data_IF_749543572208
#
_entry.id   IF_749543572208
#
_cell.length_a   1.000
_cell.length_b   1.000
_cell.length_c   1.000
_cell.angle_alpha   90.00
_cell.angle_beta   90.00
_cell.angle_gamma   90.00
#
_symmetry.space_group_name_H-M   'P 1'
#
loop_
_entity.id
_entity.type
_entity.pdbx_description
1 polymer ?
#
# COMPACT_ATOMS: atom_id res chain seq x y z
N UNK A 1 17.33 -15.99 -5.89
CA UNK A 1 16.00 -16.29 -5.74
C UNK A 1 15.46 -15.03 -5.72
N UNK A 2 14.53 -14.92 -6.82
CA UNK A 2 13.39 -13.70 -6.18
C UNK A 2 12.66 -13.78 -5.13
N UNK A 3 12.21 -12.74 -4.36
CA UNK A 3 11.57 -12.36 -3.19
C UNK A 3 10.50 -12.01 -3.13
N UNK A 4 9.17 -12.20 -2.36
CA UNK A 4 7.90 -11.41 -2.61
C UNK A 4 8.46 -10.65 -1.20
N UNK A 5 8.34 -8.95 -0.97
CA UNK A 5 8.21 -8.30 0.13
C UNK A 5 7.41 -7.32 0.21
N UNK A 6 6.79 -7.82 1.62
CA UNK A 6 5.99 -6.61 2.05
C UNK A 6 6.39 -5.73 2.78
N UNK A 7 6.30 -4.27 2.80
CA UNK A 7 6.94 -2.80 3.24
C UNK A 7 5.53 -2.34 3.84
N UNK A 8 4.77 -2.38 5.24
CA UNK A 8 3.97 -1.52 5.61
C UNK A 8 3.94 -0.34 6.98
N UNK A 9 3.14 0.62 6.39
CA UNK A 9 2.99 1.67 7.56
C UNK A 9 1.43 1.89 8.27
N UNK A 10 1.64 2.87 8.98
CA UNK A 10 0.32 3.77 8.90
C UNK A 10 0.09 4.50 7.99
N UNK A 11 -1.02 5.11 7.86
CA UNK A 11 -1.46 6.14 7.21
C UNK A 11 -0.63 7.36 6.99
N UNK A 12 0.02 7.68 5.89
CA UNK A 12 0.87 8.99 6.02
C UNK A 12 2.57 8.84 5.87
N UNK A 13 2.59 7.31 6.42
CA UNK A 13 3.74 6.96 6.97
C UNK A 13 5.05 7.17 5.56
N UNK A 14 4.93 7.31 4.64
CA UNK A 14 6.04 7.47 3.39
C UNK A 14 5.81 5.84 3.10
N UNK A 15 5.15 5.60 2.30
CA UNK A 15 4.57 4.17 1.65
C UNK A 15 5.36 4.40 -0.08
N UNK A 16 4.33 5.20 -0.31
CA UNK A 16 4.82 5.75 -1.64
C UNK A 16 6.08 6.33 -1.64
N UNK A 17 6.69 7.02 -1.01
CA UNK A 17 7.46 7.59 -1.11
C UNK A 17 9.07 6.97 -1.13
N UNK A 18 8.78 5.61 -0.61
CA UNK A 18 9.71 4.43 -0.27
C UNK A 18 9.96 3.57 -1.41
N UNK A 19 8.59 3.24 -1.96
CA UNK A 19 7.76 2.82 -3.57
C UNK A 19 8.78 3.46 -4.51
N UNK A 20 8.62 5.19 -4.62
CA UNK A 20 9.19 5.74 -5.70
C UNK A 20 10.57 5.70 -5.30
N UNK A 21 11.20 5.69 -4.28
CA UNK A 21 12.81 5.53 -4.02
C UNK A 21 13.29 4.50 -4.84
N UNK A 22 12.66 3.51 -4.41
CA UNK A 22 12.81 2.03 -4.82
C UNK A 22 12.79 1.96 -6.57
N UNK A 23 12.00 2.27 -6.51
CA UNK A 23 11.57 2.70 -8.24
C UNK A 23 12.76 3.12 -9.34
N UNK A 24 13.09 3.99 -8.35
CA UNK A 24 14.19 5.06 -8.67
C UNK A 24 15.84 4.60 -8.81
N UNK A 25 15.87 3.98 -7.79
CA UNK A 25 16.87 3.25 -6.90
C UNK A 25 17.15 1.84 -8.31
N UNK A 26 16.70 1.15 -8.79
CA UNK A 26 16.34 0.05 -9.31
C UNK A 26 16.30 0.52 -10.85
N UNK A 27 15.64 1.31 -11.14
CA UNK A 27 15.87 2.06 -12.82
C UNK A 27 17.23 2.85 -12.52
N UNK A 28 18.49 2.88 -11.98
CA UNK A 28 19.65 3.95 -11.96
C UNK A 28 20.23 2.66 -12.36
N UNK A 29 19.84 1.59 -11.99
CA UNK A 29 20.69 0.17 -12.04
C UNK A 29 20.46 -0.96 -13.17
N UNK A 30 19.88 -0.30 -14.04
CA UNK A 30 19.51 -1.29 -14.87
C UNK A 30 18.13 -2.24 -14.90
N UNK A 31 17.64 -2.27 -13.94
CA UNK A 31 16.36 -2.89 -13.66
C UNK A 31 14.88 -2.21 -14.78
N UNK A 32 14.12 -2.88 -14.67
CA UNK A 32 13.27 -2.24 -16.17
C UNK A 32 12.10 -2.46 -14.62
N UNK A 33 11.67 -1.62 -13.61
CA UNK A 33 10.59 -1.41 -12.70
C UNK A 33 9.08 -1.30 -13.55
N UNK A 34 8.09 -2.54 -12.90
CA UNK A 34 6.86 -2.20 -12.91
C UNK A 34 6.01 -1.82 -12.26
N UNK A 35 5.47 -0.59 -12.10
CA UNK A 35 4.81 -0.01 -10.61
C UNK A 35 3.13 -0.15 -11.06
N UNK A 36 2.45 -1.13 -10.13
CA UNK A 36 0.72 -1.62 -10.13
C UNK A 36 0.15 -0.48 -8.74
N UNK A 37 -0.83 0.03 -9.49
CA UNK A 37 -1.99 0.70 -8.12
C UNK A 37 -3.17 -0.18 -8.62
N UNK A 38 -4.15 0.00 -7.82
CA UNK A 38 -5.81 -0.36 -7.59
C UNK A 38 -6.61 0.50 -8.05
N UNK A 39 -7.36 0.19 -8.98
CA UNK A 39 -8.53 1.27 -9.98
C UNK A 39 -9.23 1.91 -8.34
N UNK A 40 -9.03 1.43 -7.65
CA UNK A 40 -10.00 2.17 -6.28
C UNK A 40 -9.42 2.91 -5.63
N UNK A 41 -8.34 3.08 -5.78
CA UNK A 41 -7.55 4.42 -5.57
C UNK A 41 -7.27 5.46 -6.61
N UNK A 42 -7.98 5.86 -7.67
CA UNK A 42 -7.89 6.88 -8.78
C UNK A 42 -8.12 8.10 -8.33
N UNK A 43 -7.29 8.30 -7.30
CA UNK A 43 -7.38 9.80 -7.03
C UNK A 43 -6.57 10.83 -8.07
N UNK A 44 -5.87 10.17 -8.72
CA UNK A 44 -5.15 11.04 -9.77
C UNK A 44 -5.48 10.75 -11.38
N UNK A 45 -6.57 10.09 -11.42
CA UNK A 45 -7.02 10.19 -12.73
C UNK A 45 -6.11 8.91 -13.65
N UNK A 46 -6.42 8.13 -13.51
CA UNK A 46 -5.77 6.82 -14.57
C UNK A 46 -6.66 6.86 -16.20
N UNK A 47 -5.61 7.03 -17.33
CA UNK A 47 -5.99 6.87 -18.68
C UNK A 47 -5.90 5.57 -18.95
N UNK A 48 -6.32 5.19 -20.09
CA UNK A 48 -6.06 3.67 -20.85
C UNK A 48 -5.56 2.59 -19.65
N UNK A 49 -5.63 2.18 -18.54
CA UNK A 49 -4.98 1.68 -17.43
C UNK A 49 -3.82 2.35 -16.83
N UNK A 50 -3.37 3.37 -17.10
CA UNK A 50 -2.22 4.27 -16.98
C UNK A 50 -2.38 5.68 -16.31
N UNK A 51 -1.55 5.38 -15.26
CA UNK A 51 -2.29 6.61 -14.65
C UNK A 51 -0.69 7.24 -13.21
N UNK A 52 -0.65 8.57 -13.07
CA UNK A 52 0.18 8.99 -12.35
C UNK A 52 -0.03 8.03 -10.72
N UNK A 53 1.21 8.30 -10.01
CA UNK A 53 1.78 7.37 -8.76
C UNK A 53 2.53 8.79 -8.46
N UNK A 54 2.00 9.39 -7.23
CA UNK A 54 2.11 10.48 -6.35
C UNK A 54 2.66 10.56 -5.15
N UNK A 55 4.02 11.14 -4.71
CA UNK A 55 4.31 10.82 -3.50
C UNK A 55 3.84 12.65 -2.56
N UNK A 56 3.52 13.12 -1.56
CA UNK A 56 3.13 13.61 -1.29
C UNK A 56 4.34 15.15 -0.69
N UNK A 57 5.74 14.24 -0.93
CA UNK A 57 7.43 15.02 -0.39
C UNK A 57 7.92 15.07 -2.24
N UNK A 58 7.92 14.02 -2.75
CA UNK A 58 8.67 13.77 -3.93
C UNK A 58 8.06 14.67 -4.80
N UNK A 59 9.06 15.10 -5.67
CA UNK A 59 8.32 15.45 -7.05
C UNK A 59 8.87 14.64 -8.24
N UNK A 60 7.88 14.43 -9.62
CA UNK A 60 8.16 13.92 -10.79
C UNK A 60 7.18 13.29 -10.80
N UNK A 61 7.12 12.97 -12.02
CA UNK A 61 6.17 12.14 -13.16
C UNK A 61 6.31 10.85 -13.02
N UNK A 62 5.97 9.86 -12.10
CA UNK A 62 5.92 8.45 -12.34
C UNK A 62 4.75 7.58 -12.56
N UNK A 63 4.49 6.59 -13.53
CA UNK A 63 3.56 6.45 -13.80
C UNK A 63 3.15 4.51 -13.59
N UNK A 64 1.80 4.16 -13.32
CA UNK A 64 1.84 2.80 -12.50
C UNK A 64 0.30 2.83 -13.49
N UNK A 65 0.33 1.09 -13.49
CA UNK A 65 -0.46 0.32 -13.80
C UNK A 65 -1.77 0.25 -12.83
N UNK A 66 -2.64 0.77 -13.50
CA UNK A 66 -4.29 0.95 -12.60
C UNK A 66 -4.79 -0.51 -13.27
N UNK A 67 -5.42 -1.62 -11.88
CA UNK A 67 -6.04 -2.42 -12.19
C UNK A 67 -7.19 -2.47 -11.49
N UNK A 68 -7.94 -3.56 -11.74
CA UNK A 68 -8.93 -4.21 -10.77
C UNK A 68 -8.16 -5.60 -10.34
N UNK A 69 -7.91 -6.17 -10.30
CA UNK A 69 -7.27 -7.70 -10.20
C UNK A 69 -5.82 -7.62 -10.66
N UNK A 70 -5.00 -8.44 -9.95
CA UNK A 70 -3.47 -8.82 -10.66
C UNK A 70 -3.95 -10.10 -11.38
N UNK A 71 -3.34 -10.59 -12.27
CA UNK A 71 -3.52 -11.07 -13.24
C UNK A 71 -2.58 -11.53 -14.54
N UNK A 72 -2.34 -12.49 -14.95
CA UNK A 72 -1.39 -12.80 -16.15
C UNK A 72 -1.76 -12.17 -17.09
N UNK A 73 -3.10 -11.78 -17.47
CA UNK A 73 -3.08 -10.90 -18.88
C UNK A 73 -3.21 -9.69 -18.42
N UNK A 74 -3.32 -8.68 -17.20
CA UNK A 74 -3.05 -7.88 -17.03
C UNK A 74 -1.33 -6.94 -17.40
N UNK A 75 -0.88 -7.99 -17.37
CA UNK A 75 0.56 -8.19 -17.10
C UNK A 75 0.99 -8.51 -18.15
N UNK A 76 0.25 -8.95 -19.27
CA UNK A 76 0.64 -9.44 -20.53
C UNK A 76 1.44 -8.67 -21.60
N UNK A 77 2.56 -8.81 -22.43
CA UNK A 77 2.97 -7.74 -23.25
C UNK A 77 3.57 -6.40 -22.61
N UNK A 78 4.16 -6.42 -20.94
CA UNK A 78 4.86 -5.49 -20.49
C UNK A 78 5.69 -6.04 -20.12
N UNK A 79 7.05 -5.71 -20.50
CA UNK A 79 8.49 -6.16 -19.91
C UNK A 79 8.75 -5.41 -18.73
N UNK A 80 9.11 -6.37 -17.78
CA UNK A 80 9.45 -5.72 -16.73
C UNK A 80 10.11 -6.86 -15.90
N UNK A 81 11.11 -6.74 -15.16
CA UNK A 81 12.05 -7.24 -14.19
C UNK A 81 11.93 -7.33 -12.86
N UNK A 82 11.03 -6.04 -12.34
CA UNK A 82 11.00 -6.02 -10.88
C UNK A 82 9.23 -5.48 -10.84
N UNK A 83 8.43 -5.77 -10.02
CA UNK A 83 7.24 -5.66 -9.92
C UNK A 83 7.16 -4.66 -8.49
N UNK A 84 6.72 -3.44 -8.32
CA UNK A 84 6.09 -2.64 -7.41
C UNK A 84 5.20 -2.32 -7.20
N UNK A 85 4.20 -2.48 -6.23
CA UNK A 85 2.33 -2.77 -5.88
C UNK A 85 2.45 -1.68 -4.52
N UNK A 86 1.98 -0.78 -5.16
CA UNK A 86 1.57 0.14 -3.80
C UNK A 86 0.47 0.25 -4.04
N UNK A 87 -0.26 0.46 -2.41
CA UNK A 87 -1.98 0.51 -2.03
C UNK A 87 -2.29 -1.02 -1.70
N UNK A 88 -1.53 -1.89 -1.57
CA UNK A 88 -1.42 -3.09 -1.69
C UNK A 88 -2.84 -4.05 -0.96
N UNK A 89 -3.16 -3.21 -0.13
CA UNK A 89 -3.67 -3.48 0.92
C UNK A 89 -5.56 -3.81 0.20
N UNK A 90 -6.11 -2.92 -1.05
CA UNK A 90 -7.40 -3.38 -1.83
C UNK A 90 -7.26 -3.89 -2.53
N UNK A 91 -6.23 -4.58 -2.43
CA UNK A 91 -5.90 -6.40 -3.70
C UNK A 91 -6.89 -7.47 -2.69
N UNK A 92 -6.90 -8.67 -3.46
CA UNK A 92 -7.66 -9.83 -2.51
C UNK A 92 -6.50 -10.53 -2.68
N UNK A 93 -6.85 -11.48 -1.32
CA UNK A 93 -6.09 -13.14 -1.25
C UNK A 93 -5.64 -13.53 -2.80
N UNK A 94 -6.57 -13.78 -3.98
CA UNK A 94 -6.07 -14.21 -4.81
C UNK A 94 -5.24 -13.40 -5.82
N UNK A 95 -4.78 -11.73 -5.82
CA UNK A 95 -4.15 -11.12 -6.30
C UNK A 95 -3.01 -11.31 -5.45
N UNK A 96 -2.84 -11.97 -4.58
CA UNK A 96 -1.65 -12.01 -4.09
C UNK A 96 -0.90 -13.36 -3.97
N UNK A 97 -1.70 -14.27 -4.18
CA UNK A 97 -1.24 -15.48 -4.94
C UNK A 97 -0.59 -15.70 -6.33
N UNK A 98 -1.83 -14.55 -7.09
CA UNK A 98 -0.77 -14.37 -8.72
C UNK A 98 0.92 -13.40 -8.48
N UNK A 99 1.15 -12.69 -7.64
CA UNK A 99 2.17 -12.11 -7.25
C UNK A 99 3.09 -13.40 -6.77
N UNK A 100 3.05 -14.53 -5.84
CA UNK A 100 3.85 -15.56 -5.45
C UNK A 100 4.09 -16.31 -6.99
N UNK A 101 3.37 -16.33 -7.57
CA UNK A 101 3.54 -17.20 -8.53
C UNK A 101 4.38 -15.89 -9.93
N UNK A 102 4.29 -15.11 -9.81
CA UNK A 102 5.20 -14.27 -10.69
C UNK A 102 6.77 -14.49 -9.70
N UNK A 103 6.57 -14.32 -8.28
CA UNK A 103 7.89 -14.67 -7.53
C UNK A 103 8.92 -16.14 -8.69
N UNK A 104 7.76 -16.99 -8.16
CA UNK A 104 8.14 -18.62 -8.07
C UNK A 104 8.54 -19.06 -9.50
N UNK A 105 7.33 -18.31 -10.79
CA UNK A 105 7.89 -19.20 -11.77
C UNK A 105 8.77 -18.31 -12.77
N UNK A 106 8.66 -17.11 -12.58
CA UNK A 106 8.70 -16.07 -13.17
C UNK A 106 10.65 -15.71 -12.63
N UNK A 107 10.85 -15.42 -11.87
CA UNK A 107 11.91 -15.41 -10.76
C UNK A 107 11.76 -13.76 -10.64
N UNK A 108 11.16 -13.26 -10.66
CA UNK A 108 10.79 -11.75 -10.27
C UNK A 108 10.27 -11.11 -9.24
N UNK A 109 11.50 -10.20 -8.58
CA UNK A 109 11.37 -10.03 -7.42
C UNK A 109 9.94 -8.86 -7.44
N UNK A 110 8.62 -8.82 -6.25
CA UNK A 110 8.07 -8.36 -5.71
C UNK A 110 8.04 -7.75 -4.37
N UNK A 111 7.99 -6.14 -4.70
CA UNK A 111 7.65 -5.54 -3.43
C UNK A 111 6.14 -4.42 -2.95
N UNK A 112 5.36 -4.67 -2.09
CA UNK A 112 4.07 -4.82 -2.27
C UNK A 112 4.22 -4.19 -0.68
N UNK A 113 3.72 -2.82 -0.86
CA UNK A 113 3.55 -1.63 -0.08
C UNK A 113 1.87 -1.38 0.30
N UNK A 114 1.85 -0.88 1.28
CA UNK A 114 0.05 -0.45 1.63
C UNK A 114 0.18 -0.44 3.55
N UNK A 115 -0.93 -0.60 3.75
CA UNK A 115 -1.45 -0.62 5.23
C UNK A 115 -1.81 -2.43 5.58
N UNK A 116 -1.48 -2.44 6.98
CA UNK A 116 -1.72 -3.69 7.83
C UNK A 116 -3.30 -3.86 8.19
N UNK A 117 -3.80 -2.57 8.08
CA UNK A 117 -4.60 -2.43 9.07
C UNK A 117 -5.97 -1.64 8.87
N UNK A 118 -6.96 -1.87 8.66
CA UNK A 118 -8.03 -0.76 8.37
C UNK A 118 -8.16 0.39 9.49
N UNK A 119 -8.91 1.16 9.69
CA UNK A 119 -9.15 2.12 10.99
C UNK A 119 -9.80 1.58 11.97
N UNK A 120 -10.14 0.53 11.96
CA UNK A 120 -11.42 -0.53 13.43
C UNK A 120 -10.10 -1.01 13.60
N UNK A 121 -8.60 -1.57 12.77
CA UNK A 121 -7.52 -2.07 13.66
C UNK A 121 -7.88 -3.84 12.87
N UNK A 122 -9.17 -4.03 12.32
CA UNK A 122 -8.87 -5.05 11.21
C UNK A 122 -7.93 -5.54 10.33
N UNK A 123 -7.42 -6.77 10.02
CA UNK A 123 -6.51 -6.69 8.77
C UNK A 123 -7.48 -6.56 7.60
N UNK A 124 -6.37 -5.94 6.60
CA UNK A 124 -7.00 -6.05 5.22
C UNK A 124 -6.60 -7.19 4.59
N UNK A 125 -7.67 -7.98 3.61
CA UNK A 125 -6.93 -9.13 3.30
C UNK A 125 -6.40 -9.21 2.46
N UNK A 126 -5.72 -8.52 1.62
CA UNK A 126 -4.64 -8.77 0.86
C UNK A 126 -3.06 -8.49 1.86
N UNK A 127 -3.17 -7.74 2.99
CA UNK A 127 -2.44 -7.43 4.09
C UNK A 127 -2.50 -9.20 4.87
N UNK A 128 -3.44 -9.39 4.99
CA UNK A 128 -3.40 -10.57 6.18
C UNK A 128 -2.85 -11.53 5.20
N UNK A 129 -3.10 -11.87 3.98
CA UNK A 129 -1.97 -13.02 2.51
C UNK A 129 -0.51 -12.93 3.31
N UNK A 130 -0.39 -11.35 2.23
CA UNK A 130 1.25 -11.48 2.70
C UNK A 130 1.84 -11.59 3.78
N UNK A 131 1.22 -11.00 5.08
CA UNK A 131 1.88 -11.59 6.16
C UNK A 131 2.01 -13.02 6.25
N UNK A 132 1.41 -14.02 5.75
CA UNK A 132 1.40 -15.75 5.83
C UNK A 132 2.42 -15.93 4.76
N UNK A 133 2.29 -15.14 3.62
CA UNK A 133 3.20 -16.18 2.53
C UNK A 133 4.04 -14.99 2.50
N UNK A 134 4.58 -14.04 2.21
CA UNK A 134 6.05 -13.06 2.10
C UNK A 134 7.22 -13.22 2.53
N UNK A 135 8.38 -13.26 1.64
CA UNK A 135 9.30 -13.95 2.56
C UNK A 135 10.52 -12.68 3.30
N UNK A 136 9.91 -11.57 3.22
CA UNK A 136 10.79 -10.26 3.85
C UNK A 136 9.42 -9.71 4.41
N UNK A 137 9.30 -8.90 5.19
CA UNK A 137 8.07 -8.41 6.11
C UNK A 137 8.85 -6.80 6.74
N UNK A 138 8.85 -5.99 6.46
CA UNK A 138 9.38 -4.99 6.81
C UNK A 138 8.83 -3.62 7.31
N UNK A 139 8.73 -3.24 8.51
CA UNK A 139 7.66 -1.94 8.74
C UNK A 139 8.27 -0.68 8.58
N UNK A 140 7.52 0.03 7.79
CA UNK A 140 8.16 1.39 7.86
C UNK A 140 7.71 2.14 8.90
N UNK A 141 8.61 2.78 9.89
CA UNK A 141 8.15 3.55 10.86
C UNK A 141 7.50 4.99 11.09
N UNK A 142 6.52 5.10 11.55
CA UNK A 142 6.22 6.71 11.48
C UNK A 142 5.49 7.27 13.02
N UNK A 143 6.09 8.52 13.67
CA UNK A 143 5.64 8.59 14.98
C UNK A 143 4.64 8.90 14.94
N UNK A 144 3.48 8.88 16.31
CA UNK A 144 2.36 9.40 17.09
C UNK A 144 2.97 10.70 17.35
N UNK A 145 1.52 11.57 17.11
CA UNK A 145 1.35 12.91 17.98
C UNK A 145 2.09 12.62 19.64
N UNK A 146 1.92 12.25 20.32
CA UNK A 146 2.44 12.28 21.62
C UNK A 146 4.14 11.18 22.01
N UNK A 147 4.61 11.49 20.64
CA UNK A 147 6.01 10.78 20.69
C UNK A 147 6.44 9.21 20.32
N UNK A 148 5.52 8.47 20.96
CA UNK A 148 5.29 7.20 20.74
C UNK A 148 5.30 6.65 19.03
N UNK A 149 5.59 5.39 18.65
CA UNK A 149 5.47 4.33 17.40
C UNK A 149 4.18 4.50 17.28
N UNK A 150 3.49 5.23 16.18
CA UNK A 150 2.09 5.34 15.29
C UNK A 150 1.76 3.76 15.22
N UNK A 151 0.94 2.98 15.32
CA UNK A 151 0.84 1.42 14.99
C UNK A 151 -0.51 1.32 14.24
N UNK A 152 -1.31 2.25 14.25
CA UNK A 152 -3.06 2.75 13.95
C UNK A 152 -3.44 4.05 13.23
N UNK A 153 -4.40 4.11 12.45
CA UNK A 153 -4.90 5.49 12.33
C UNK A 153 -6.26 5.36 12.49
N UNK A 154 -6.81 6.38 13.04
CA UNK A 154 -7.92 6.88 12.96
C UNK A 154 -8.75 7.58 11.70
N UNK A 155 -9.87 7.59 11.38
CA UNK A 155 -10.68 8.09 10.61
C UNK A 155 -11.23 9.07 11.23
N UNK A 156 -11.53 10.41 10.61
CA UNK A 156 -12.22 11.63 11.01
C UNK A 156 -13.23 12.17 9.52
N UNK A 157 -14.25 12.46 10.17
CA UNK A 157 -14.94 13.00 9.02
C UNK A 157 -15.69 13.98 9.82
N UNK A 158 -15.72 15.41 8.98
CA UNK A 158 -15.62 16.68 9.41
C UNK A 158 -14.88 17.31 10.64
N UNK A 159 -13.85 16.53 10.64
CA UNK A 159 -12.84 17.02 12.11
C UNK A 159 -13.07 15.88 13.33
N UNK A 160 -14.58 15.34 13.13
CA UNK A 160 -14.67 14.07 14.68
C UNK A 160 -14.17 12.87 13.88
N UNK A 161 -13.71 12.54 15.16
CA UNK A 161 -13.42 10.28 15.01
C UNK A 161 -14.62 10.12 14.57
N UNK A 162 -14.27 9.34 13.64
CA UNK A 162 -15.42 8.21 12.96
C UNK A 162 -15.47 7.02 13.85
N UNK A 163 -15.82 6.74 14.53
CA UNK A 163 -15.96 5.20 15.19
C UNK A 163 -16.95 3.94 14.58
N UNK A 164 -17.84 4.39 13.04
CA UNK A 164 -18.67 3.94 12.34
C UNK A 164 -17.67 3.21 11.08
N UNK A 165 -18.64 1.87 11.70
CA UNK A 165 -18.13 0.71 10.59
C UNK A 165 -17.77 0.85 8.75
N UNK A 166 -17.57 1.79 8.17
CA UNK A 166 -16.95 1.33 6.70
C UNK A 166 -14.98 1.27 6.97
N UNK A 167 -14.83 -0.21 6.55
CA UNK A 167 -13.39 -0.54 6.48
C UNK A 167 -12.59 -0.05 5.66
N UNK A 168 -13.46 0.62 4.19
CA UNK A 168 -12.93 0.94 3.39
C UNK A 168 -13.47 2.54 2.92
N UNK A 169 -12.27 3.70 3.18
CA UNK A 169 -12.28 4.86 2.53
C UNK A 169 -11.00 5.57 2.05
N UNK A 170 -11.30 6.02 0.85
CA UNK A 170 -10.10 6.68 0.21
C UNK A 170 -10.04 7.78 0.84
N UNK A 171 -9.31 8.52 1.75
CA UNK A 171 -9.51 9.77 1.40
C UNK A 171 -9.80 10.93 0.75
N UNK A 172 -10.68 11.50 1.09
CA UNK A 172 -11.46 12.34 -0.04
C UNK A 172 -12.44 12.79 0.44
N UNK A 173 -12.32 14.27 0.42
CA UNK A 173 -13.75 15.57 0.63
C UNK A 173 -13.82 15.78 2.22
N UNK A 174 -13.93 15.50 2.94
CA UNK A 174 -14.31 15.55 4.38
C UNK A 174 -13.55 14.67 5.38
N UNK A 175 -12.79 13.71 4.63
CA UNK A 175 -12.44 12.56 5.50
C UNK A 175 -11.29 12.48 5.31
N UNK A 176 -10.42 13.00 6.75
CA UNK A 176 -9.19 12.39 6.75
C UNK A 176 -8.92 11.52 7.33
N UNK A 177 -7.27 11.05 7.89
CA UNK A 177 -6.84 9.67 8.70
C UNK A 177 -5.55 10.73 9.44
N UNK A 178 -5.28 10.64 10.73
CA UNK A 178 -4.41 10.60 11.66
C UNK A 178 -3.89 9.47 11.96
N UNK A 179 -2.38 9.19 12.16
CA UNK A 179 -1.51 8.40 12.57
C UNK A 179 -1.43 8.26 14.25
N UNK A 180 -1.87 7.22 14.51
CA UNK A 180 -1.83 7.17 16.14
C UNK A 180 -1.12 5.83 16.82
N UNK A 181 -0.26 6.02 17.64
CA UNK A 181 -0.04 5.21 18.72
C UNK A 181 -1.45 3.92 19.27
N UNK A 182 -1.41 3.13 19.99
CA UNK A 182 -2.37 2.17 20.19
C UNK A 182 -3.10 2.78 21.79
N UNK A 183 -2.89 3.65 22.43
CA UNK A 183 -2.45 4.08 23.50
C UNK A 183 -3.77 5.53 23.09
N UNK A 184 -3.13 6.09 22.23
CA UNK A 184 -4.19 6.81 21.89
C UNK A 184 -5.34 6.72 20.81
N UNK A 185 -4.97 5.84 20.16
CA UNK A 185 -6.16 4.86 19.33
C UNK A 185 -7.28 4.26 20.21
N UNK A 186 -7.07 3.84 20.93
CA UNK A 186 -7.95 3.37 22.28
C UNK A 186 -8.97 4.72 22.99
N UNK A 187 -7.80 5.37 23.37
CA UNK A 187 -8.58 6.70 23.72
C UNK A 187 -9.44 7.48 23.28
N UNK A 188 -9.02 8.11 21.62
CA UNK A 188 -9.65 8.39 20.92
C UNK A 188 -11.24 7.88 20.36
N UNK A 189 -11.01 6.73 20.03
CA UNK A 189 -12.06 6.01 19.54
C UNK A 189 -12.89 5.39 20.61
N UNK A 190 -12.86 4.95 21.86
CA UNK A 190 -12.96 4.65 23.21
C UNK A 190 -13.13 2.88 23.02
N UNK A 191 -12.20 2.51 21.88
CA UNK A 191 -12.34 0.57 21.39
C UNK A 191 -11.39 -0.14 22.97
N UNK A 192 -12.14 -0.68 23.41
CA UNK A 192 -10.73 -1.91 24.42
C UNK A 192 -10.73 -2.96 23.45
N UNK A 193 -9.22 -3.45 22.79
CA UNK A 193 -8.87 -4.24 22.46
C UNK A 193 -7.61 -5.21 23.28
#
# INVERSE_FOLDING_TARGET
>A
MAKLSFYYSVMGGGKTTSLLQTEYTYRKNGFIPLMIKPKLDDREGAQNGWGPIQSRILTGKHQALYVDSITPENLNGIDFNILLVDEIQFFKAKDIAALSEIVDKKNIPVLCYGLKTDANGNLFEGAAKLMAVADEITEITHPCKCGEKATHHIRRIDGQVDTGGQSIAVEKGNITYESVCRKCWKLLTGRSR
#
